data_IF_246273576983
#
_entry.id   IF_246273576983
#
_cell.length_a   1.000
_cell.length_b   1.000
_cell.length_c   1.000
_cell.angle_alpha   90.00
_cell.angle_beta   90.00
_cell.angle_gamma   90.00
#
_symmetry.space_group_name_H-M   'P 1'
#
loop_
_entity.id
_entity.type
_entity.pdbx_description
1 polymer ?
#
# COMPACT_ATOMS: atom_id res chain seq x y z
N UNK A 1 3.68 -1.11 -20.63
CA UNK A 1 2.81 -2.53 -20.85
C UNK A 1 1.64 -2.75 -21.66
N UNK A 2 0.61 -1.99 -22.06
CA UNK A 2 -0.43 -1.66 -22.64
C UNK A 2 0.06 -1.98 -24.40
N UNK A 3 0.58 -2.32 -24.90
CA UNK A 3 1.01 -2.61 -26.16
C UNK A 3 1.41 -3.99 -26.67
N UNK A 4 1.45 -5.00 -25.03
CA UNK A 4 1.81 -6.67 -25.38
C UNK A 4 1.06 -7.54 -25.50
N UNK A 5 0.61 -7.62 -26.16
CA UNK A 5 -0.73 -8.54 -26.28
C UNK A 5 -0.91 -9.81 -25.47
N UNK A 6 0.10 -10.61 -24.88
CA UNK A 6 -0.72 -11.73 -23.69
C UNK A 6 -0.93 -10.90 -22.60
N UNK A 7 -0.30 -9.89 -22.69
CA UNK A 7 -0.89 -8.63 -21.30
C UNK A 7 -2.07 -8.08 -21.46
N UNK A 8 -2.75 -7.76 -22.59
CA UNK A 8 -4.05 -6.89 -23.10
C UNK A 8 -4.64 -8.28 -23.39
N UNK A 9 -4.96 -9.20 -23.28
CA UNK A 9 -5.94 -10.21 -23.52
C UNK A 9 -6.13 -11.12 -21.65
N UNK A 10 -5.14 -10.54 -20.62
CA UNK A 10 -5.63 -11.06 -19.37
C UNK A 10 -6.34 -9.61 -18.80
N UNK A 11 -5.98 -8.51 -19.05
CA UNK A 11 -6.60 -7.26 -18.31
C UNK A 11 -8.15 -7.52 -18.52
N UNK A 12 -8.42 -7.50 -19.58
CA UNK A 12 -10.42 -7.97 -19.91
C UNK A 12 -10.83 -8.59 -18.69
N UNK A 13 -9.94 -10.41 -19.01
CA UNK A 13 -10.67 -11.11 -17.86
C UNK A 13 -10.48 -11.00 -16.33
N UNK A 14 -9.00 -10.51 -15.57
CA UNK A 14 -9.56 -10.40 -14.23
C UNK A 14 -10.16 -9.20 -13.86
N UNK A 15 -10.86 -8.36 -14.40
CA UNK A 15 -11.88 -7.47 -13.75
C UNK A 15 -13.52 -7.97 -13.42
N UNK A 16 -13.04 -9.62 -14.04
CA UNK A 16 -14.51 -10.08 -13.59
C UNK A 16 -14.73 -11.40 -12.53
N UNK A 17 -14.54 -10.75 -11.48
CA UNK A 17 -14.75 -11.80 -10.19
C UNK A 17 -14.69 -13.09 -10.70
N UNK A 18 -13.22 -13.43 -9.89
CA UNK A 18 -12.96 -14.94 -9.53
C UNK A 18 -13.49 -16.25 -10.12
N UNK A 19 -12.57 -16.39 -11.39
CA UNK A 19 -12.71 -17.48 -11.23
C UNK A 19 -11.24 -17.81 -12.63
N UNK A 20 -10.31 -18.62 -12.00
CA UNK A 20 -9.09 -18.50 -12.11
C UNK A 20 -9.24 -20.38 -12.95
N UNK A 21 -10.09 -20.60 -13.55
CA UNK A 21 -10.02 -21.92 -13.76
C UNK A 21 -9.39 -22.04 -15.96
N UNK A 22 -8.60 -22.97 -15.96
CA UNK A 22 -7.87 -23.00 -17.33
C UNK A 22 -8.61 -22.76 -18.66
N UNK A 23 -10.04 -22.99 -18.29
CA UNK A 23 -11.00 -22.58 -19.61
C UNK A 23 -11.01 -21.18 -19.50
N UNK A 24 -11.35 -20.19 -19.21
CA UNK A 24 -11.00 -19.11 -18.41
C UNK A 24 -10.10 -18.17 -19.62
N UNK A 25 -8.90 -18.54 -19.27
CA UNK A 25 -7.52 -18.33 -19.57
C UNK A 25 -6.59 -19.41 -20.22
N UNK A 26 -6.81 -19.73 -21.41
CA UNK A 26 -6.31 -21.23 -21.74
C UNK A 26 -4.64 -20.35 -22.70
N UNK A 27 -4.75 -19.45 -23.13
CA UNK A 27 -3.45 -18.52 -23.24
C UNK A 27 -2.42 -18.32 -21.97
N UNK A 28 -3.27 -18.29 -20.93
CA UNK A 28 -2.50 -18.53 -19.40
C UNK A 28 -1.84 -19.95 -19.31
N UNK A 29 -2.95 -20.86 -19.40
CA UNK A 29 -2.53 -22.04 -18.82
C UNK A 29 -1.52 -22.86 -19.55
N UNK A 30 -1.26 -22.49 -21.31
CA UNK A 30 -0.32 -23.07 -22.03
C UNK A 30 0.74 -22.57 -21.76
N UNK A 31 0.63 -21.22 -21.37
CA UNK A 31 1.69 -20.63 -20.89
C UNK A 31 2.80 -20.94 -19.63
N UNK A 32 2.03 -21.22 -19.07
CA UNK A 32 1.96 -21.44 -17.43
C UNK A 32 2.56 -23.30 -17.57
N UNK A 33 2.87 -24.08 -18.56
CA UNK A 33 3.02 -25.08 -18.48
C UNK A 33 4.41 -25.37 -19.77
N UNK A 34 4.74 -23.99 -19.86
CA UNK A 34 6.13 -23.97 -20.57
C UNK A 34 7.13 -24.27 -19.71
N UNK A 35 8.57 -24.32 -20.41
CA UNK A 35 9.88 -24.25 -19.59
C UNK A 35 10.06 -23.44 -18.71
N UNK A 36 10.16 -23.19 -17.37
CA UNK A 36 10.46 -22.50 -16.34
C UNK A 36 11.39 -21.16 -16.96
N UNK A 37 12.48 -21.57 -17.46
CA UNK A 37 13.61 -20.59 -17.88
C UNK A 37 12.68 -19.75 -18.88
N UNK A 38 11.98 -20.16 -19.63
CA UNK A 38 11.16 -19.04 -20.69
C UNK A 38 10.17 -18.78 -19.94
N UNK A 39 9.46 -19.01 -19.14
CA UNK A 39 8.60 -18.45 -17.65
C UNK A 39 9.49 -17.04 -16.99
N UNK A 40 10.44 -17.28 -16.20
CA UNK A 40 11.36 -16.44 -15.50
C UNK A 40 11.93 -15.03 -16.71
N UNK A 41 12.35 -15.53 -18.08
CA UNK A 41 12.68 -14.66 -18.82
C UNK A 41 11.74 -13.96 -19.62
N UNK A 42 10.80 -14.09 -19.42
CA UNK A 42 9.31 -13.40 -19.76
C UNK A 42 8.92 -12.41 -18.83
N UNK A 43 9.03 -12.65 -17.70
CA UNK A 43 9.03 -11.90 -16.03
C UNK A 43 9.81 -10.98 -15.87
N UNK A 44 11.41 -11.62 -16.35
CA UNK A 44 11.99 -10.68 -16.08
C UNK A 44 12.13 -9.58 -16.97
N UNK A 45 11.75 -9.61 -18.66
CA UNK A 45 11.70 -8.68 -19.34
C UNK A 45 10.39 -7.42 -19.06
N UNK A 46 9.42 -8.11 -18.40
CA UNK A 46 8.44 -7.78 -17.94
C UNK A 46 8.44 -6.45 -17.10
N UNK A 47 9.40 -6.98 -15.95
CA UNK A 47 9.91 -5.86 -14.17
C UNK A 47 10.74 -5.00 -15.12
N UNK A 48 11.86 -5.63 -16.35
CA UNK A 48 12.78 -4.45 -16.68
C UNK A 48 11.64 -3.25 -17.12
N UNK A 49 10.75 -3.68 -17.77
CA UNK A 49 10.35 -2.51 -18.49
C UNK A 49 9.35 -1.06 -17.33
N UNK A 50 9.51 -1.74 -16.41
CA UNK A 50 8.96 -0.86 -15.27
C UNK A 50 10.13 -0.52 -14.25
N UNK A 51 11.15 -0.84 -14.12
CA UNK A 51 12.46 -0.93 -13.23
C UNK A 51 12.94 0.71 -13.59
N UNK A 52 12.64 1.77 -14.68
CA UNK A 52 13.00 2.98 -14.68
C UNK A 52 11.79 3.91 -13.91
N UNK A 53 10.69 3.49 -14.00
CA UNK A 53 9.51 3.96 -13.07
C UNK A 53 9.64 3.87 -11.84
N UNK A 54 10.11 2.69 -11.40
CA UNK A 54 10.33 1.68 -10.00
C UNK A 54 10.87 2.87 -9.39
N UNK A 55 12.39 3.13 -10.11
CA UNK A 55 13.40 3.82 -9.59
C UNK A 55 13.20 5.02 -9.10
N UNK A 56 12.44 5.78 -10.11
CA UNK A 56 12.15 7.34 -10.13
C UNK A 56 10.86 7.42 -8.94
N UNK A 57 10.01 6.84 -8.72
CA UNK A 57 9.28 6.98 -8.07
C UNK A 57 9.52 6.37 -6.33
N UNK A 58 10.61 5.61 -6.61
CA UNK A 58 11.67 5.17 -5.25
C UNK A 58 12.55 6.51 -4.79
N UNK A 59 13.02 7.14 -5.65
CA UNK A 59 13.89 8.17 -5.02
C UNK A 59 12.98 9.13 -4.66
N UNK A 60 11.57 9.67 -5.53
CA UNK A 60 10.65 10.65 -5.30
C UNK A 60 10.46 10.23 -3.60
N UNK A 61 9.90 9.23 -3.34
CA UNK A 61 9.14 9.01 -2.25
C UNK A 61 10.08 8.62 -0.82
N UNK A 62 11.60 8.67 -1.20
CA UNK A 62 12.79 8.37 -0.44
C UNK A 62 12.62 9.72 0.57
N UNK A 63 12.59 10.97 -0.75
CA UNK A 63 12.77 12.16 -0.46
C UNK A 63 11.77 12.86 -0.11
N UNK A 64 10.60 12.54 -0.14
CA UNK A 64 9.18 12.80 0.61
C UNK A 64 9.17 12.46 1.63
N UNK A 65 10.14 11.18 2.02
CA UNK A 65 9.70 10.55 3.15
C UNK A 65 10.68 10.94 4.44
N UNK A 66 11.74 11.45 4.03
CA UNK A 66 12.98 12.21 4.24
C UNK A 66 13.11 13.52 5.29
N UNK A 67 11.82 14.38 4.36
CA UNK A 67 11.67 16.04 4.25
C UNK A 67 11.36 16.44 6.16
N UNK A 68 10.68 15.30 6.44
CA UNK A 68 9.88 15.65 8.15
C UNK A 68 10.44 14.72 9.13
N UNK A 69 10.54 15.03 10.10
CA UNK A 69 11.21 14.50 11.24
C UNK A 69 9.95 13.71 12.14
N UNK A 70 10.05 12.67 12.77
CA UNK A 70 8.71 11.90 13.72
C UNK A 70 9.07 13.13 14.44
N UNK A 71 7.50 13.72 15.10
CA UNK A 71 7.45 14.26 16.44
C UNK A 71 6.47 13.44 17.64
N UNK A 72 6.59 12.95 18.53
CA UNK A 72 5.91 12.73 19.40
C UNK A 72 4.48 13.47 19.84
N UNK A 73 3.52 12.42 19.59
CA UNK A 73 1.97 12.86 20.07
C UNK A 73 1.44 11.80 20.51
N UNK A 74 0.45 12.34 21.59
CA UNK A 74 -0.34 11.61 21.99
C UNK A 74 -1.93 11.56 21.50
N UNK A 75 -2.71 10.32 21.68
CA UNK A 75 -3.79 9.68 21.30
C UNK A 75 -4.34 10.13 22.64
N UNK A 76 -5.55 10.77 22.65
CA UNK A 76 -6.74 11.13 23.94
C UNK A 76 -8.24 10.48 23.47
N UNK A 77 -8.64 9.77 24.19
CA UNK A 77 -9.82 8.81 24.00
C UNK A 77 -9.72 8.30 22.45
N UNK A 78 -8.38 7.78 21.94
CA UNK A 78 -8.40 6.76 21.17
C UNK A 78 -8.72 7.33 19.93
N UNK A 79 -8.68 9.05 20.16
CA UNK A 79 -8.29 9.72 18.74
C UNK A 79 -7.55 10.79 18.58
N UNK A 80 -6.72 11.35 17.40
CA UNK A 80 -6.26 12.45 17.54
C UNK A 80 -6.63 13.16 16.25
N UNK A 81 -6.25 14.74 16.57
CA UNK A 81 -6.41 15.66 15.37
C UNK A 81 -5.68 16.53 14.73
N UNK A 82 -4.74 16.65 13.47
CA UNK A 82 -4.12 17.56 13.08
C UNK A 82 -4.39 18.45 12.01
N UNK A 83 -3.76 19.13 11.92
CA UNK A 83 -3.92 20.40 10.64
C UNK A 83 -2.07 20.10 10.06
N UNK A 84 -2.22 19.85 8.53
CA UNK A 84 -1.07 20.31 7.88
C UNK A 84 -0.97 20.88 6.53
N UNK A 85 -0.26 22.11 6.30
CA UNK A 85 -0.04 22.92 4.98
C UNK A 85 0.75 21.89 4.34
N UNK A 86 0.25 21.68 3.37
CA UNK A 86 2.01 21.09 1.92
C UNK A 86 2.11 20.15 2.44
N UNK A 87 1.60 19.16 3.21
CA UNK A 87 2.02 18.09 3.24
C UNK A 87 1.02 17.09 2.14
N UNK A 88 2.17 16.00 1.56
CA UNK A 88 1.38 14.74 0.64
C UNK A 88 1.17 13.54 1.28
N UNK A 89 1.65 12.98 2.80
CA UNK A 89 2.22 11.72 2.98
C UNK A 89 2.19 12.17 4.74
N UNK A 90 1.57 11.47 5.34
CA UNK A 90 1.47 11.02 6.81
C UNK A 90 1.91 9.69 7.57
N UNK A 91 2.61 9.63 8.06
CA UNK A 91 3.64 8.71 8.72
C UNK A 91 2.91 8.47 9.81
N UNK A 92 2.93 7.60 10.61
CA UNK A 92 2.93 7.09 12.38
C UNK A 92 3.68 6.12 12.24
N UNK A 93 4.01 5.89 13.61
CA UNK A 93 4.70 4.57 14.37
C UNK A 93 4.01 4.70 15.38
N UNK A 94 3.65 3.43 15.50
CA UNK A 94 2.57 2.88 17.05
C UNK A 94 3.91 1.71 17.55
N UNK A 95 3.65 1.73 19.01
CA UNK A 95 4.16 0.70 19.41
C UNK A 95 3.48 -0.58 19.23
N UNK A 96 4.16 -1.63 18.69
CA UNK A 96 3.90 -2.94 17.77
C UNK A 96 2.82 -4.04 19.44
N UNK A 97 3.05 -3.67 20.64
CA UNK A 97 2.86 -4.84 21.44
C UNK A 97 1.20 -3.71 22.12
N UNK A 98 0.51 -2.63 21.61
CA UNK A 98 -0.55 -2.67 21.68
C UNK A 98 -1.76 -2.83 20.48
N UNK A 99 -0.87 -3.80 19.50
CA UNK A 99 -1.94 -4.14 18.35
C UNK A 99 -2.68 -3.44 17.81
N UNK A 100 -2.36 -2.25 17.98
CA UNK A 100 -3.32 -0.63 16.88
C UNK A 100 -2.67 -0.37 15.84
N UNK A 101 -4.08 -0.46 14.94
CA UNK A 101 -4.05 0.37 13.60
C UNK A 101 -4.96 1.96 13.54
N UNK A 102 -4.33 3.21 12.72
CA UNK A 102 -4.63 4.23 12.19
C UNK A 102 -5.74 4.23 11.29
N UNK A 103 -7.14 4.51 11.77
CA UNK A 103 -7.83 4.61 10.82
C UNK A 103 -7.59 5.96 10.71
N UNK A 104 -7.70 6.69 9.04
CA UNK A 104 -7.55 8.19 8.73
C UNK A 104 -8.20 8.64 8.00
N UNK A 105 -9.19 9.24 8.82
CA UNK A 105 -9.77 10.65 7.96
C UNK A 105 -9.29 12.11 7.35
N UNK A 106 -9.57 12.72 6.34
CA UNK A 106 -9.48 14.00 5.66
C UNK A 106 -10.50 15.17 5.22
N UNK A 107 -9.79 15.91 5.59
CA UNK A 107 -10.88 17.06 4.89
C UNK A 107 -10.06 18.50 4.43
N UNK A 108 -9.78 19.17 3.57
CA UNK A 108 -8.88 20.25 3.12
C UNK A 108 -7.37 19.71 3.91
N UNK A 109 -6.81 20.73 4.97
CA UNK A 109 -5.59 20.87 5.43
C UNK A 109 -5.86 20.13 6.69
N UNK A 110 -7.05 19.36 6.98
CA UNK A 110 -7.22 19.04 8.34
C UNK A 110 -7.79 17.41 8.35
N UNK A 111 -7.02 16.51 9.44
CA UNK A 111 -6.84 15.47 9.14
C UNK A 111 -7.15 14.54 10.77
N UNK A 112 -8.28 13.97 10.84
CA UNK A 112 -8.29 13.05 12.16
C UNK A 112 -7.57 11.54 12.24
N UNK A 113 -7.45 11.12 12.97
CA UNK A 113 -6.85 9.60 13.44
C UNK A 113 -7.78 9.20 14.35
N UNK A 114 -8.63 8.10 14.43
CA UNK A 114 -9.09 7.11 15.17
C UNK A 114 -8.29 6.09 15.53
N UNK A 115 -7.93 5.32 16.39
CA UNK A 115 -7.04 3.96 16.42
C UNK A 115 -8.03 2.81 17.08
N UNK A 116 -7.91 1.85 16.36
CA UNK A 116 -8.56 0.57 16.38
C UNK A 116 -7.75 -0.37 16.85
N UNK A 117 -7.76 -1.52 17.58
CA UNK A 117 -7.35 -2.47 17.75
C UNK A 117 -7.67 -3.75 16.88
N UNK A 118 -6.82 -4.42 16.33
CA UNK A 118 -6.29 -5.36 14.98
C UNK A 118 -7.91 -6.64 15.43
N UNK A 119 -7.57 -7.09 16.92
CA UNK A 119 -9.05 -7.88 17.04
C UNK A 119 -10.67 -6.82 17.26
N UNK A 120 -11.61 -6.26 16.53
CA UNK A 120 -12.40 -5.56 16.50
C UNK A 120 -13.39 -5.82 17.69
N UNK A 121 -13.12 -7.36 18.33
CA UNK A 121 -14.59 -7.94 19.02
C UNK A 121 -14.27 -7.86 20.39
N UNK A 122 -12.87 -8.50 20.82
CA UNK A 122 -12.22 -8.87 22.14
C UNK A 122 -11.31 -7.21 22.11
N UNK A 123 -11.09 -6.88 21.36
CA UNK A 123 -9.57 -5.85 21.72
C UNK A 123 -9.83 -4.82 22.70
N UNK A 124 -8.67 -4.54 23.19
CA UNK A 124 -8.46 -3.30 24.45
C UNK A 124 -7.25 -2.19 23.10
N UNK A 125 -8.11 -0.97 23.19
CA UNK A 125 -7.39 -0.02 22.89
C UNK A 125 -7.57 0.94 23.75
N UNK A 126 -6.06 1.27 24.78
CA UNK A 126 -5.92 2.01 25.76
C UNK A 126 -6.77 3.41 25.40
N UNK A 127 -7.20 4.37 26.67
CA UNK A 127 -7.62 5.65 26.00
C UNK A 127 -6.76 6.75 25.85
N UNK A 128 -5.49 6.47 26.31
CA UNK A 128 -4.58 7.78 26.01
C UNK A 128 -3.56 6.88 25.86
N UNK A 129 -2.75 7.30 24.81
CA UNK A 129 -1.08 6.65 24.58
C UNK A 129 -0.46 7.27 23.65
N UNK A 130 1.17 7.32 23.98
CA UNK A 130 1.86 7.93 22.88
C UNK A 130 2.38 7.67 21.53
N UNK A 131 2.99 8.31 20.68
CA UNK A 131 2.83 7.73 19.09
C UNK A 131 4.06 8.76 18.55
N UNK A 132 4.33 8.06 17.16
CA UNK A 132 5.26 9.26 16.53
C UNK A 132 4.34 9.87 15.52
N UNK A 133 4.57 10.77 14.90
CA UNK A 133 3.91 11.62 13.95
C UNK A 133 4.75 11.98 13.04
N UNK A 134 4.76 12.04 11.89
CA UNK A 134 5.49 13.17 10.35
C UNK A 134 4.84 13.19 9.25
N UNK A 135 4.67 14.50 9.24
CA UNK A 135 3.86 14.74 8.23
C UNK A 135 4.66 15.20 7.31
N UNK A 136 4.85 14.71 5.67
CA UNK A 136 5.85 14.77 4.88
C UNK A 136 5.11 15.32 3.64
#
# INVERSE_FOLDING_TARGET
>A
MRHRYFVRTQYGVIKIKSLSYSFDLPALHLWLNTHKKEIETRINFWIDGILPLRSALNMLLNLICKFNTFTSQKSYNRFYQGSVENADLIRIRLLINLSLYPQISGHKTRFAIRFLHEDSENGIVPDDFPFKLACC
#
